data_IF_899605060505
#
_entry.id   IF_899605060505
#
_cell.length_a   1.000
_cell.length_b   1.000
_cell.length_c   1.000
_cell.angle_alpha   90.00
_cell.angle_beta   90.00
_cell.angle_gamma   90.00
#
_symmetry.space_group_name_H-M   'P 1'
#
loop_
_entity.id
_entity.type
_entity.pdbx_description
1 polymer ?
#
# COMPACT_ATOMS: atom_id res chain seq x y z
N UNK A 1 -21.66 0.95 51.79
CA UNK A 1 -20.70 0.46 52.06
C UNK A 1 -19.58 0.54 51.22
N UNK A 2 -19.09 1.59 50.43
CA UNK A 2 -18.66 1.10 49.31
C UNK A 2 -17.04 1.06 49.33
N UNK A 3 -17.16 0.01 48.62
CA UNK A 3 -15.12 -0.46 48.59
C UNK A 3 -14.54 -0.30 46.92
N UNK A 4 -13.79 0.96 46.80
CA UNK A 4 -13.08 1.12 45.49
C UNK A 4 -11.99 0.81 46.06
N UNK A 5 -11.51 0.04 45.32
CA UNK A 5 -9.97 -0.97 44.97
C UNK A 5 -9.71 -0.24 44.07
N UNK A 6 -8.91 0.63 44.76
CA UNK A 6 -7.48 1.41 43.36
C UNK A 6 -6.25 0.21 43.54
N UNK A 7 -6.23 -0.83 42.67
CA UNK A 7 -5.53 -1.79 42.30
C UNK A 7 -4.09 -1.30 41.45
N UNK A 8 -2.87 -0.93 41.60
CA UNK A 8 -1.92 -0.48 40.67
C UNK A 8 -1.92 -1.42 39.58
N UNK A 9 -2.19 -1.57 38.36
CA UNK A 9 -1.84 -2.48 37.46
C UNK A 9 -0.27 -2.40 37.14
N UNK A 10 0.42 -3.54 37.88
CA UNK A 10 1.82 -3.68 37.19
C UNK A 10 1.90 -4.70 36.06
N UNK A 11 1.83 -4.08 35.02
CA UNK A 11 2.41 -4.98 33.67
C UNK A 11 3.65 -5.24 33.79
N UNK A 12 4.13 -6.90 33.91
CA UNK A 12 4.87 -7.59 34.29
C UNK A 12 5.57 -8.24 32.96
N UNK A 13 6.81 -7.05 32.99
CA UNK A 13 6.90 -7.59 31.21
C UNK A 13 7.97 -9.19 30.91
N UNK A 14 7.94 -9.69 31.75
CA UNK A 14 8.47 -11.63 31.89
C UNK A 14 7.55 -12.67 31.29
N UNK A 15 6.52 -12.02 30.83
CA UNK A 15 5.77 -13.16 29.91
C UNK A 15 6.11 -13.12 28.63
N UNK A 16 7.16 -11.95 28.04
CA UNK A 16 7.62 -12.23 26.76
C UNK A 16 8.71 -13.14 26.86
N UNK A 17 8.44 -14.79 26.25
CA UNK A 17 8.87 -15.46 25.38
C UNK A 17 10.21 -15.09 25.10
N UNK A 18 11.53 -14.37 25.07
CA UNK A 18 12.42 -14.09 23.71
C UNK A 18 12.77 -15.63 23.43
N UNK A 19 12.42 -16.20 22.80
CA UNK A 19 13.52 -17.79 22.61
C UNK A 19 14.94 -17.12 21.64
N UNK A 20 15.47 -16.96 22.73
CA UNK A 20 17.53 -17.07 22.24
C UNK A 20 17.66 -18.42 21.44
N UNK A 21 18.05 -18.59 20.30
CA UNK A 21 18.87 -19.77 20.07
C UNK A 21 20.36 -19.77 20.14
N UNK A 22 20.13 -19.77 21.70
CA UNK A 22 21.72 -20.12 22.48
C UNK A 22 21.51 -21.01 23.77
N UNK A 23 21.76 -22.31 23.28
CA UNK A 23 21.66 -23.57 24.93
C UNK A 23 22.67 -23.11 25.56
N UNK A 24 22.38 -22.16 26.78
CA UNK A 24 23.32 -22.06 28.16
C UNK A 24 22.06 -22.29 29.15
N UNK A 25 21.53 -23.04 29.82
CA UNK A 25 21.14 -22.90 30.86
C UNK A 25 21.95 -23.26 32.21
N UNK A 26 21.71 -21.75 32.65
CA UNK A 26 21.69 -21.90 34.52
C UNK A 26 21.76 -20.24 35.10
N UNK A 27 20.71 -20.34 35.58
CA UNK A 27 20.68 -19.51 37.12
C UNK A 27 20.22 -17.81 36.93
N UNK A 28 19.41 -17.85 37.54
CA UNK A 28 18.77 -16.51 38.57
C UNK A 28 19.70 -15.52 39.18
N UNK A 29 20.20 -14.29 38.68
CA UNK A 29 20.75 -13.17 38.98
C UNK A 29 19.77 -12.15 38.04
N UNK A 30 19.32 -11.32 38.96
CA UNK A 30 18.52 -10.32 38.42
C UNK A 30 20.00 -9.02 37.45
N UNK A 31 20.50 -9.61 36.59
CA UNK A 31 21.59 -8.87 35.24
C UNK A 31 20.13 -8.05 34.72
N UNK A 32 19.45 -6.96 34.86
CA UNK A 32 19.31 -5.86 33.45
C UNK A 32 20.48 -6.65 32.36
N UNK A 33 19.60 -7.30 31.70
CA UNK A 33 20.20 -7.70 30.38
C UNK A 33 19.76 -6.40 29.69
N UNK A 34 20.89 -5.55 29.29
CA UNK A 34 20.62 -4.29 28.65
C UNK A 34 19.71 -4.77 27.45
N UNK A 35 18.45 -4.46 26.53
CA UNK A 35 17.78 -4.53 25.83
C UNK A 35 19.06 -4.34 24.40
N UNK A 36 19.46 -5.30 23.88
CA UNK A 36 19.84 -4.97 22.66
C UNK A 36 19.31 -3.99 21.99
N UNK A 37 19.67 -2.99 21.08
CA UNK A 37 19.22 -2.22 20.22
C UNK A 37 18.81 -3.19 19.35
N UNK A 38 17.34 -3.16 18.90
CA UNK A 38 17.04 -3.53 17.83
C UNK A 38 16.94 -2.56 16.77
N UNK A 39 18.54 -3.08 15.65
CA UNK A 39 18.39 -2.13 14.38
C UNK A 39 17.82 -2.83 13.57
N UNK A 40 17.06 -3.74 14.09
CA UNK A 40 16.86 -4.63 12.33
C UNK A 40 15.38 -3.34 11.56
N UNK A 41 15.69 -3.73 10.16
CA UNK A 41 14.84 -2.55 9.46
C UNK A 41 13.14 -3.41 9.97
N UNK A 42 12.65 -2.03 9.75
CA UNK A 42 10.74 -2.17 10.31
C UNK A 42 10.38 -1.23 9.34
N UNK A 43 9.32 -1.80 8.88
CA UNK A 43 8.47 -0.73 7.91
C UNK A 43 7.20 -1.41 8.23
N UNK A 44 6.15 0.02 8.55
CA UNK A 44 4.87 -0.14 9.42
C UNK A 44 4.02 0.61 8.32
N UNK A 45 2.66 -0.24 8.05
CA UNK A 45 1.93 0.27 6.79
C UNK A 45 1.25 0.88 7.63
N UNK A 46 -0.23 2.02 7.56
CA UNK A 46 -1.10 2.19 8.00
C UNK A 46 -2.40 1.69 6.71
N UNK A 47 -3.53 1.54 6.87
CA UNK A 47 -4.66 1.37 5.98
C UNK A 47 -5.54 2.41 6.74
N UNK A 48 -6.27 2.95 6.61
CA UNK A 48 -7.73 4.31 7.01
C UNK A 48 -8.80 4.23 6.07
N UNK A 49 -9.51 2.87 6.77
CA UNK A 49 -10.57 2.26 5.77
C UNK A 49 -11.85 3.74 5.45
N UNK A 50 -12.48 3.63 4.77
CA UNK A 50 -13.66 4.22 4.29
C UNK A 50 -14.79 4.32 5.79
N UNK A 51 -15.12 3.23 6.49
CA UNK A 51 -15.84 3.28 8.10
C UNK A 51 -14.54 3.58 8.93
N UNK A 52 -13.61 4.30 8.97
CA UNK A 52 -12.54 4.85 9.60
C UNK A 52 -12.18 3.88 10.65
N UNK A 53 -11.73 2.50 10.70
CA UNK A 53 -10.84 1.66 10.68
C UNK A 53 -9.24 1.90 10.47
N UNK A 54 -8.67 2.38 11.29
CA UNK A 54 -7.21 2.11 11.41
C UNK A 54 -6.52 0.99 11.73
N UNK A 55 -6.09 0.23 10.81
CA UNK A 55 -5.12 -0.87 10.56
C UNK A 55 -3.58 -0.35 10.45
N UNK A 56 -2.68 -1.37 11.13
CA UNK A 56 -1.27 -0.94 10.89
C UNK A 56 -0.92 -2.55 11.03
N UNK A 57 0.03 -2.29 9.56
CA UNK A 57 0.71 -3.92 9.93
C UNK A 57 2.28 -3.40 9.46
N UNK A 58 3.63 -4.46 10.27
CA UNK A 58 5.13 -4.39 10.20
C UNK A 58 5.04 -5.71 9.45
N UNK A 59 6.48 -5.12 8.51
CA UNK A 59 7.37 -6.05 8.15
C UNK A 59 9.11 -5.84 8.73
N UNK A 60 9.31 -6.67 8.92
CA UNK A 60 10.97 -6.73 9.52
C UNK A 60 11.78 -7.91 8.82
N UNK A 61 13.08 -7.55 8.34
CA UNK A 61 14.20 -7.94 8.10
C UNK A 61 14.85 -8.61 9.46
N UNK A 62 15.07 -10.58 9.10
CA UNK A 62 16.14 -10.91 10.42
C UNK A 62 16.71 -11.83 9.25
N UNK A 63 17.73 -11.88 9.13
CA UNK A 63 18.43 -13.35 8.36
C UNK A 63 17.97 -14.50 9.09
N UNK A 64 17.48 -14.57 10.10
CA UNK A 64 16.86 -16.47 10.58
C UNK A 64 14.91 -16.23 10.11
N UNK A 65 14.36 -15.26 9.60
CA UNK A 65 13.18 -15.50 8.94
C UNK A 65 13.60 -16.07 7.48
N UNK A 66 12.23 -16.09 6.88
CA UNK A 66 11.99 -16.78 5.58
C UNK A 66 10.96 -15.73 5.39
N UNK A 67 10.92 -15.90 3.54
CA UNK A 67 9.71 -14.99 3.50
C UNK A 67 8.00 -16.10 3.29
N UNK A 68 8.22 -17.36 3.79
CA UNK A 68 7.64 -18.03 4.52
C UNK A 68 6.36 -17.35 6.02
N UNK A 69 5.92 -18.60 6.27
CA UNK A 69 5.53 -19.11 8.05
C UNK A 69 6.53 -18.77 8.42
N UNK A 70 6.86 -18.38 9.07
CA UNK A 70 7.98 -18.63 10.43
C UNK A 70 7.43 -18.04 12.24
N UNK A 71 7.01 -19.41 12.93
CA UNK A 71 6.94 -19.07 14.07
C UNK A 71 8.28 -18.62 14.95
N UNK A 72 7.60 -17.15 15.77
CA UNK A 72 8.31 -16.34 16.13
C UNK A 72 8.70 -15.47 15.38
N UNK A 73 8.77 -14.83 14.06
CA UNK A 73 8.99 -13.61 13.42
C UNK A 73 7.46 -13.65 13.55
N UNK A 74 6.71 -13.90 12.38
CA UNK A 74 5.45 -13.45 12.32
C UNK A 74 4.28 -13.92 13.12
N UNK A 75 3.29 -12.62 12.81
CA UNK A 75 1.86 -12.56 13.93
C UNK A 75 0.75 -12.95 12.82
N UNK A 76 -0.10 -14.25 13.39
CA UNK A 76 -1.11 -14.55 12.06
C UNK A 76 -1.84 -12.91 13.14
N UNK A 77 -3.13 -13.30 11.99
CA UNK A 77 -4.43 -11.96 11.86
C UNK A 77 -4.80 -12.63 12.42
N UNK A 78 -5.38 -12.57 13.72
CA UNK A 78 -6.97 -13.13 14.03
C UNK A 78 -8.12 -12.27 14.62
N UNK A 79 -7.94 -11.15 13.95
CA UNK A 79 -8.89 -9.49 14.24
C UNK A 79 -9.88 -10.12 13.36
N UNK A 80 -11.38 -9.90 13.56
CA UNK A 80 -12.34 -9.78 12.42
C UNK A 80 -13.06 -8.34 12.52
N UNK A 81 -12.10 -7.37 11.68
CA UNK A 81 -12.55 -6.20 11.66
C UNK A 81 -13.31 -6.12 10.26
N UNK A 82 -14.58 -5.12 10.23
CA UNK A 82 -15.36 -5.25 8.74
C UNK A 82 -14.49 -4.47 7.92
N UNK A 83 -13.58 -3.85 7.97
CA UNK A 83 -12.34 -2.99 6.63
C UNK A 83 -10.95 -3.41 7.46
N UNK A 84 -10.47 -4.22 6.56
CA UNK A 84 -8.52 -5.16 7.40
C UNK A 84 -7.91 -4.87 6.32
N UNK A 85 -6.81 -4.58 6.04
CA UNK A 85 -5.23 -4.81 5.81
C UNK A 85 -4.79 -5.80 6.66
N UNK A 86 -3.92 -6.92 5.34
CA UNK A 86 -3.24 -7.81 6.60
C UNK A 86 -2.06 -8.49 5.04
N UNK A 87 -0.95 -8.75 5.59
CA UNK A 87 0.15 -9.25 4.86
C UNK A 87 -0.76 -10.84 4.08
N UNK A 88 -0.29 -10.93 3.23
CA UNK A 88 -0.55 -12.45 2.65
C UNK A 88 0.51 -13.40 2.81
N UNK A 89 1.08 -14.66 2.96
CA UNK A 89 1.79 -15.43 3.69
C UNK A 89 1.11 -17.09 3.01
N UNK A 90 0.96 -17.34 1.95
CA UNK A 90 0.75 -18.95 1.55
C UNK A 90 -1.01 -18.91 1.55
N UNK A 91 -1.34 -17.69 1.08
CA UNK A 91 -3.15 -17.12 1.26
C UNK A 91 -3.61 -17.73 2.59
N UNK A 92 -2.91 -16.93 3.81
CA UNK A 92 -3.18 -16.64 5.22
C UNK A 92 -2.69 -15.46 5.46
N UNK A 93 -3.64 -15.29 6.48
CA UNK A 93 -3.57 -13.23 6.81
C UNK A 93 -3.01 -13.14 8.03
N UNK A 94 -1.54 -12.62 7.94
CA UNK A 94 -0.82 -11.63 9.44
C UNK A 94 -0.84 -10.41 9.46
N UNK A 95 -0.35 -9.75 10.88
CA UNK A 95 -0.34 -8.51 10.74
C UNK A 95 0.85 -7.98 11.15
N UNK A 96 1.58 -8.89 11.47
CA UNK A 96 3.49 -9.00 11.52
C UNK A 96 4.04 -10.04 10.32
N UNK A 97 4.66 -9.69 9.43
CA UNK A 97 5.86 -10.50 8.54
C UNK A 97 7.30 -9.89 9.08
N UNK A 98 7.76 -11.37 9.43
CA UNK A 98 9.04 -11.50 9.30
C UNK A 98 9.62 -12.07 7.90
N UNK A 99 10.89 -11.53 7.31
CA UNK A 99 11.70 -11.93 6.29
C UNK A 99 13.34 -11.69 6.05
N UNK A 100 13.76 -12.73 5.34
CA UNK A 100 15.42 -12.72 5.86
C UNK A 100 15.48 -11.57 5.47
N UNK A 101 15.70 -10.78 3.89
CA UNK A 101 15.96 -9.52 3.74
C UNK A 101 15.24 -9.07 2.80
N UNK A 102 15.13 -7.43 2.83
CA UNK A 102 14.62 -6.62 2.24
C UNK A 102 15.24 -5.95 1.08
N UNK A 103 15.22 -6.37 -0.05
CA UNK A 103 15.96 -5.71 -0.97
C UNK A 103 15.20 -5.09 -2.64
N UNK A 104 15.62 -5.02 -3.42
CA UNK A 104 15.16 -4.59 -4.48
C UNK A 104 13.87 -5.14 -5.22
N UNK A 105 14.48 -7.14 -5.27
CA UNK A 105 14.01 -7.81 -5.97
C UNK A 105 12.56 -8.29 -5.06
N UNK A 106 12.39 -8.29 -3.47
CA UNK A 106 11.43 -8.38 -2.34
C UNK A 106 10.00 -7.90 -2.80
N UNK A 107 9.27 -8.62 -2.34
CA UNK A 107 7.68 -8.65 -3.04
C UNK A 107 6.74 -9.06 -2.01
N UNK A 108 6.05 -7.88 -1.47
CA UNK A 108 5.21 -8.79 -0.09
C UNK A 108 3.91 -8.65 -0.34
N UNK A 109 2.65 -9.60 -0.48
CA UNK A 109 1.75 -9.25 -1.27
C UNK A 109 0.76 -8.79 0.21
N UNK A 110 0.39 -8.16 -0.20
CA UNK A 110 -1.03 -7.42 0.52
C UNK A 110 -2.29 -8.42 0.49
N UNK A 111 -3.34 -8.21 0.82
CA UNK A 111 -4.72 -8.76 0.85
C UNK A 111 -5.48 -7.09 1.86
N UNK A 112 -6.65 -6.77 1.00
CA UNK A 112 -7.47 -6.00 1.55
C UNK A 112 -8.87 -6.22 1.54
N UNK A 113 -9.60 -6.00 2.64
CA UNK A 113 -11.56 -6.31 2.67
C UNK A 113 -11.70 -5.33 3.29
N UNK A 114 -12.90 -4.95 2.71
CA UNK A 114 -14.21 -3.76 2.98
C UNK A 114 -15.56 -4.32 2.76
N UNK A 115 -15.98 -3.74 3.78
CA UNK A 115 -17.26 -4.33 4.07
C UNK A 115 -18.77 -3.08 3.07
N UNK A 116 -18.06 -1.72 2.98
CA UNK A 116 -19.16 -0.82 2.03
C UNK A 116 -17.69 -0.15 1.27
N UNK A 117 -18.44 0.00 0.12
CA UNK A 117 -17.95 0.77 -0.99
C UNK A 117 -17.09 2.09 -0.75
N UNK A 118 -15.81 2.32 -0.84
CA UNK A 118 -15.71 3.86 -0.37
C UNK A 118 -14.32 3.97 -1.06
N UNK A 119 -13.51 5.04 -0.10
CA UNK A 119 -12.34 6.09 -0.47
C UNK A 119 -11.11 5.30 0.64
N UNK A 120 -10.31 4.53 0.36
CA UNK A 120 -9.50 3.67 1.92
C UNK A 120 -8.04 4.20 1.57
N UNK A 121 -7.26 4.67 2.67
CA UNK A 121 -5.98 5.18 2.19
C UNK A 121 -4.83 4.22 2.91
N UNK A 122 -3.69 4.04 2.26
CA UNK A 122 -2.27 3.31 2.54
C UNK A 122 -1.58 4.40 2.79
N UNK A 123 -1.03 4.59 4.16
CA UNK A 123 0.12 5.43 4.32
C UNK A 123 1.26 4.41 4.82
N UNK A 124 2.86 5.38 5.30
CA UNK A 124 3.75 4.94 5.98
C UNK A 124 3.76 5.59 7.44
N UNK A 125 3.49 4.56 8.15
CA UNK A 125 3.13 4.95 9.52
C UNK A 125 4.69 4.91 9.99
N UNK A 126 5.25 4.12 10.06
CA UNK A 126 6.73 4.65 10.54
C UNK A 126 8.04 3.90 9.66
N UNK A 127 9.09 4.15 9.49
CA UNK A 127 10.32 3.47 8.90
C UNK A 127 11.20 3.75 10.44
N UNK A 128 11.40 2.19 10.46
CA UNK A 128 13.18 2.38 11.75
C UNK A 128 13.95 1.36 10.61
N UNK A 129 15.56 1.44 11.07
CA UNK A 129 16.94 1.41 10.29
C UNK A 129 16.67 0.80 9.02
N UNK A 130 16.02 1.37 8.28
CA UNK A 130 15.52 0.98 6.76
C UNK A 130 16.45 1.89 5.48
N UNK A 131 17.13 0.87 4.60
CA UNK A 131 18.16 1.45 3.75
C UNK A 131 17.18 3.09 3.31
N UNK A 132 17.85 4.02 3.24
CA UNK A 132 17.32 5.28 2.85
C UNK A 132 17.50 5.14 1.45
N UNK A 133 18.61 4.58 0.83
CA UNK A 133 17.63 4.66 -0.69
C UNK A 133 17.41 3.63 -1.65
N UNK A 134 16.56 2.98 -0.34
CA UNK A 134 15.62 1.76 -0.74
C UNK A 134 14.34 2.40 -0.61
N UNK A 135 13.52 2.87 -1.93
CA UNK A 135 12.05 3.29 -2.13
C UNK A 135 11.42 2.17 -1.82
N UNK A 136 10.02 2.17 -1.72
CA UNK A 136 8.72 2.09 -0.90
C UNK A 136 7.54 1.97 -1.48
N UNK A 137 7.38 1.64 -2.64
CA UNK A 137 6.56 1.09 -3.97
C UNK A 137 4.79 0.27 -3.26
N UNK A 138 3.39 0.94 -3.29
CA UNK A 138 2.55 0.29 -3.66
C UNK A 138 2.49 -0.24 -4.77
N UNK A 139 2.47 -1.40 -5.01
CA UNK A 139 1.86 -1.60 -6.80
C UNK A 139 0.36 -2.16 -6.53
N UNK A 140 -0.29 -1.70 -7.37
CA UNK A 140 -1.65 -2.01 -7.74
C UNK A 140 -1.57 -2.83 -9.30
N UNK A 141 -1.59 -4.06 -9.12
CA UNK A 141 -1.94 -5.15 -10.03
C UNK A 141 -3.28 -4.77 -10.67
N UNK A 142 -3.92 -4.21 -10.53
CA UNK A 142 -5.58 -4.31 -11.23
C UNK A 142 -5.22 -2.89 -11.99
N UNK A 143 -4.93 -1.76 -12.10
CA UNK A 143 -4.54 -0.77 -12.56
C UNK A 143 -2.96 -0.45 -13.08
N UNK A 144 -2.29 -1.49 -12.72
CA UNK A 144 -0.79 -1.22 -12.95
C UNK A 144 0.04 -0.32 -12.88
N UNK A 145 -0.35 0.28 -11.59
CA UNK A 145 0.63 1.81 -11.41
C UNK A 145 0.90 1.24 -9.84
N UNK A 146 2.48 1.46 -9.98
CA UNK A 146 3.05 1.82 -8.89
C UNK A 146 3.15 3.51 -8.09
N UNK A 147 3.02 3.32 -6.94
CA UNK A 147 2.60 4.61 -6.42
C UNK A 147 3.86 4.73 -4.91
N UNK A 148 4.74 5.26 -5.17
CA UNK A 148 6.24 5.92 -4.34
C UNK A 148 5.50 6.46 -2.96
N UNK A 149 5.56 5.49 -1.89
CA UNK A 149 4.91 6.06 -0.64
C UNK A 149 5.45 6.77 0.64
N UNK A 150 6.93 6.79 0.34
CA UNK A 150 7.79 7.43 0.79
C UNK A 150 7.57 9.02 0.20
N UNK A 151 6.69 9.26 -1.25
CA UNK A 151 6.42 10.60 -1.53
C UNK A 151 4.84 11.12 -1.04
N UNK A 152 4.58 10.23 -1.10
CA UNK A 152 2.76 10.29 -0.70
C UNK A 152 2.14 9.76 -0.55
N UNK A 153 0.72 9.19 0.34
CA UNK A 153 -0.17 8.37 0.53
C UNK A 153 -1.09 7.52 -0.65
N UNK A 154 -1.11 7.11 -0.22
CA UNK A 154 -2.12 6.19 -1.66
C UNK A 154 -3.47 6.09 -1.56
N UNK A 155 -4.25 7.06 -1.88
CA UNK A 155 -5.38 6.92 -1.68
C UNK A 155 -6.68 5.94 -2.92
N UNK A 156 -7.58 5.10 -2.81
CA UNK A 156 -8.23 4.23 -3.70
C UNK A 156 -9.72 4.24 -3.27
N UNK A 157 -10.33 4.28 -4.38
CA UNK A 157 -11.61 3.41 -4.43
C UNK A 157 -11.76 2.20 -4.62
N UNK A 158 -12.51 1.66 -3.25
CA UNK A 158 -12.92 0.09 -2.96
C UNK A 158 -13.83 -0.36 -3.64
N UNK A 159 -14.71 -0.96 -4.36
CA UNK A 159 -16.14 -1.70 -4.04
C UNK A 159 -15.80 -2.37 -2.93
N UNK A 160 -16.90 -2.61 -1.86
CA UNK A 160 -17.50 -3.74 -0.96
C UNK A 160 -16.63 -5.04 -1.63
N UNK A 161 -16.23 -5.92 -0.71
CA UNK A 161 -15.12 -7.18 -1.29
C UNK A 161 -13.63 -7.51 -0.82
N UNK A 162 -13.05 -8.36 -1.44
CA UNK A 162 -12.13 -8.44 -0.89
C UNK A 162 -10.82 -8.76 -2.28
N UNK A 163 -9.60 -8.07 -2.24
CA UNK A 163 -8.40 -7.61 -2.89
C UNK A 163 -7.49 -8.59 -2.30
N UNK A 164 -7.30 -9.84 -2.47
CA UNK A 164 -6.33 -10.70 -2.50
C UNK A 164 -5.64 -10.65 -3.27
N UNK A 165 -4.98 -10.61 -4.51
CA UNK A 165 -3.96 -10.12 -5.71
C UNK A 165 -3.85 -9.12 -6.15
N UNK A 166 -4.30 -8.23 -5.62
CA UNK A 166 -4.47 -6.57 -5.89
C UNK A 166 -2.80 -5.97 -5.61
N UNK A 167 -2.81 -6.18 -4.50
CA UNK A 167 -1.63 -4.70 -3.85
C UNK A 167 -0.61 -5.70 -3.54
N UNK A 168 0.67 -5.21 -3.50
CA UNK A 168 1.85 -5.38 -3.20
C UNK A 168 3.10 -4.70 -2.86
N UNK A 169 3.44 -4.29 -1.94
CA UNK A 169 4.99 -3.88 -1.68
C UNK A 169 5.68 -4.11 -2.05
N UNK A 170 6.87 -3.26 -3.17
CA UNK A 170 7.72 -3.61 -3.85
C UNK A 170 8.69 -2.24 -3.36
N UNK A 171 9.99 -2.63 -3.80
CA UNK A 171 11.21 -1.66 -3.67
C UNK A 171 11.78 -1.11 -4.28
N UNK A 172 11.37 -1.60 -6.07
CA UNK A 172 11.62 -0.80 -7.31
C UNK A 172 10.48 -0.13 -7.69
N UNK A 173 10.19 0.47 -8.69
CA UNK A 173 9.19 0.80 -9.52
C UNK A 173 9.16 -0.32 -10.08
N UNK A 174 7.46 -0.77 -10.50
CA UNK A 174 7.22 -1.45 -11.49
C UNK A 174 7.21 -1.33 -12.90
N UNK A 175 7.52 -1.75 -14.22
CA UNK A 175 8.02 -0.64 -14.92
C UNK A 175 6.14 -1.06 -15.78
N UNK A 176 5.32 -0.16 -15.60
CA UNK A 176 3.98 0.12 -16.59
C UNK A 176 4.16 0.53 -17.69
N UNK A 177 2.99 -0.05 -18.37
CA UNK A 177 2.68 0.08 -19.31
C UNK A 177 1.85 1.78 -19.55
N UNK A 178 1.62 2.61 -19.16
CA UNK A 178 0.90 3.40 -18.84
C UNK A 178 1.50 4.82 -18.56
N UNK A 179 1.29 5.94 -19.52
CA UNK A 179 1.38 7.14 -19.18
C UNK A 179 2.13 8.02 -18.33
N UNK A 180 3.64 8.52 -18.40
CA UNK A 180 4.09 10.17 -17.36
C UNK A 180 2.60 10.59 -16.98
N UNK A 181 2.54 10.56 -15.61
CA UNK A 181 1.82 11.16 -14.74
C UNK A 181 1.13 12.08 -15.94
N UNK A 182 -0.60 12.24 -15.79
CA UNK A 182 -1.87 13.12 -15.73
C UNK A 182 -1.77 14.04 -14.83
N UNK A 183 -1.13 14.88 -14.64
CA UNK A 183 -1.26 15.87 -14.28
C UNK A 183 -2.38 16.37 -14.52
N UNK A 184 -3.16 16.75 -13.34
CA UNK A 184 -4.83 17.15 -13.25
C UNK A 184 -5.07 18.17 -14.58
N UNK A 185 -6.15 16.49 -15.29
CA UNK A 185 -6.70 17.30 -16.03
C UNK A 185 -6.54 18.68 -16.65
N UNK A 186 -5.96 19.30 -17.31
CA UNK A 186 -5.93 20.84 -18.18
C UNK A 186 -6.58 20.96 -19.73
N UNK A 187 -7.18 19.63 -20.18
CA UNK A 187 -8.08 19.57 -21.21
C UNK A 187 -9.48 18.13 -20.53
N UNK A 188 -10.52 19.04 -21.05
CA UNK A 188 -12.03 18.28 -20.74
C UNK A 188 -12.09 17.49 -22.05
N UNK A 189 -13.14 16.39 -22.27
CA UNK A 189 -13.50 15.76 -23.15
C UNK A 189 -15.01 15.30 -22.36
N UNK A 190 -16.29 15.57 -23.61
CA UNK A 190 -17.51 14.39 -23.53
C UNK A 190 -18.43 14.88 -24.78
N UNK A 191 -18.94 13.84 -24.58
CA UNK A 191 -19.84 13.58 -25.58
C UNK A 191 -20.84 14.63 -25.79
N UNK A 192 -20.91 15.46 -26.63
CA UNK A 192 -22.34 16.62 -26.79
C UNK A 192 -23.71 15.80 -27.75
N UNK A 193 -25.16 15.58 -26.56
CA UNK A 193 -25.72 14.39 -27.25
C UNK A 193 -26.37 15.53 -28.17
N UNK A 194 -26.60 16.46 -28.21
CA UNK A 194 -27.11 17.79 -28.79
C UNK A 194 -26.84 17.57 -30.47
N UNK A 195 -25.39 17.60 -30.24
CA UNK A 195 -24.69 17.81 -31.71
C UNK A 195 -24.21 16.70 -31.93
N UNK A 196 -24.79 15.33 -31.30
CA UNK A 196 -24.11 14.05 -31.72
C UNK A 196 -22.41 14.27 -31.76
N UNK A 197 -21.87 14.74 -30.96
CA UNK A 197 -20.07 14.76 -31.34
C UNK A 197 -19.28 15.29 -29.96
N UNK A 198 -18.12 14.64 -30.87
CA UNK A 198 -17.00 14.83 -29.09
C UNK A 198 -16.89 16.13 -29.33
N UNK A 199 -17.01 16.92 -28.01
CA UNK A 199 -16.54 18.01 -27.78
C UNK A 199 -15.42 17.89 -26.93
N UNK A 200 -13.83 18.85 -27.42
CA UNK A 200 -13.32 19.43 -26.49
C UNK A 200 -12.52 20.58 -25.98
N UNK A 201 -12.70 20.65 -24.77
CA UNK A 201 -12.45 21.72 -23.94
C UNK A 201 -11.08 22.09 -23.45
N UNK A 202 -9.98 23.02 -24.20
CA UNK A 202 -8.70 23.02 -23.29
C UNK A 202 -8.56 24.60 -23.13
N UNK A 203 -8.79 24.32 -21.54
CA UNK A 203 -9.25 25.58 -20.79
C UNK A 203 -8.02 26.43 -20.59
N UNK A 204 -6.67 25.48 -20.68
CA UNK A 204 -5.45 25.94 -20.11
C UNK A 204 -4.50 26.39 -21.83
N UNK A 205 -5.32 26.33 -22.81
CA UNK A 205 -4.81 26.60 -24.14
C UNK A 205 -3.62 25.67 -24.21
N UNK A 206 -3.52 24.63 -23.79
CA UNK A 206 -2.20 24.09 -23.90
C UNK A 206 -2.30 23.46 -25.16
N UNK A 207 -1.22 22.99 -26.17
CA UNK A 207 -0.63 23.15 -28.02
C UNK A 207 -0.96 21.58 -27.88
N UNK A 208 -2.41 21.71 -29.14
CA UNK A 208 -2.19 20.21 -29.39
C UNK A 208 -1.56 20.18 -31.06
N UNK A 209 -1.22 19.12 -30.50
CA UNK A 209 -0.43 18.44 -32.06
C UNK A 209 -1.33 17.67 -32.79
N UNK A 210 -1.81 16.89 -32.42
CA UNK A 210 -3.52 16.33 -33.27
C UNK A 210 -4.05 15.52 -32.52
N UNK A 211 -5.14 15.12 -32.80
CA UNK A 211 -6.03 14.51 -31.92
C UNK A 211 -6.55 13.14 -32.84
N UNK A 212 -6.23 12.01 -32.24
CA UNK A 212 -6.70 10.88 -33.05
C UNK A 212 -7.52 9.94 -31.65
N UNK A 213 -8.71 9.14 -32.56
CA UNK A 213 -9.59 8.25 -32.40
C UNK A 213 -9.83 7.05 -32.71
N UNK A 214 -9.92 6.18 -31.38
CA UNK A 214 -10.03 4.36 -31.70
C UNK A 214 -11.01 4.08 -31.38
N UNK A 215 -11.28 2.76 -32.33
CA UNK A 215 -12.14 1.69 -31.81
C UNK A 215 -12.02 0.85 -30.66
N UNK A 216 -12.89 0.07 -30.33
CA UNK A 216 -12.33 -0.76 -29.17
C UNK A 216 -11.67 -1.59 -29.37
N UNK A 217 -11.45 -2.00 -30.86
CA UNK A 217 -10.17 -3.12 -31.40
C UNK A 217 -8.26 -2.19 -31.61
N UNK A 218 -8.21 -1.12 -31.46
CA UNK A 218 -7.29 -0.21 -31.38
C UNK A 218 -7.22 0.19 -32.84
N UNK A 219 -8.12 -0.03 -33.76
CA UNK A 219 -8.00 0.98 -35.12
C UNK A 219 -8.15 2.38 -35.20
N UNK A 220 -7.33 2.91 -35.33
CA UNK A 220 -8.11 4.74 -35.65
C UNK A 220 -8.89 4.62 -36.56
N UNK A 221 -10.39 5.60 -36.16
CA UNK A 221 -11.64 5.88 -36.70
C UNK A 221 -10.82 7.69 -37.42
N UNK A 222 -10.38 7.67 -36.35
CA UNK A 222 -10.53 9.44 -36.70
C UNK A 222 -9.06 9.89 -36.38
N UNK A 223 -8.41 10.74 -37.25
CA UNK A 223 -7.29 11.69 -37.39
C UNK A 223 -6.88 13.16 -37.49
N UNK A 224 -7.05 14.10 -36.76
CA UNK A 224 -7.05 15.15 -37.03
C UNK A 224 -5.60 16.19 -36.44
N UNK A 225 -4.76 16.52 -37.61
CA UNK A 225 -3.68 17.72 -37.09
C UNK A 225 -4.45 18.88 -36.91
N UNK A 226 -3.84 19.25 -35.62
CA UNK A 226 -4.40 20.87 -35.37
C UNK A 226 -2.93 21.54 -34.97
N UNK A 227 -2.26 21.64 -34.11
CA UNK A 227 -1.02 22.30 -34.53
C UNK A 227 -1.46 23.57 -33.89
N UNK A 228 -2.21 23.71 -32.83
CA UNK A 228 -3.00 24.74 -32.51
C UNK A 228 -3.36 24.77 -30.91
N UNK A 229 -3.31 26.08 -30.14
CA UNK A 229 -3.77 26.47 -28.94
C UNK A 229 -5.32 26.37 -28.29
N UNK A 230 -6.08 26.58 -29.67
CA UNK A 230 -7.47 26.77 -30.06
C UNK A 230 -8.36 25.62 -29.22
N UNK A 231 -9.53 26.44 -28.59
CA UNK A 231 -11.02 25.02 -28.57
C UNK A 231 -11.38 24.52 -29.44
N UNK A 232 -11.17 23.38 -29.84
CA UNK A 232 -11.51 22.54 -30.76
C UNK A 232 -12.79 21.99 -30.49
N UNK A 233 -14.09 22.86 -30.97
CA UNK A 233 -15.46 22.56 -30.27
C UNK A 233 -16.38 21.40 -31.26
N UNK A 234 -15.51 20.60 -32.24
CA UNK A 234 -16.79 19.57 -32.84
C UNK A 234 -16.06 18.43 -33.51
N UNK A 235 -15.67 17.75 -33.67
CA UNK A 235 -15.34 16.51 -33.98
C UNK A 235 -16.40 15.59 -33.99
N UNK A 236 -17.22 15.45 -35.54
CA UNK A 236 -18.49 14.43 -35.64
C UNK A 236 -17.68 14.05 -37.56
#
# INVERSE_FOLDING_TARGET
>A
MMAKTSGDIKFNNGQRAFHTHNKVAAKSSHTKIAAEDDNRPKLRLGFNSVNQIHRQLLVTADEHATSGYDSGFDAQDIDQLSDDMYWLINNEKFSIQGIDIIDETTKIPLGIHTKTNGANTISLDEIEHFPEDLNIYLYDKELNISHNLKESDYTIYLAAGSYLNRFEITFIEQATLANTEFENNKIDMYFSNSENSIAINNPSSIYIESIQMYNLVGQSVFNLETKTKKVISHIG
#
